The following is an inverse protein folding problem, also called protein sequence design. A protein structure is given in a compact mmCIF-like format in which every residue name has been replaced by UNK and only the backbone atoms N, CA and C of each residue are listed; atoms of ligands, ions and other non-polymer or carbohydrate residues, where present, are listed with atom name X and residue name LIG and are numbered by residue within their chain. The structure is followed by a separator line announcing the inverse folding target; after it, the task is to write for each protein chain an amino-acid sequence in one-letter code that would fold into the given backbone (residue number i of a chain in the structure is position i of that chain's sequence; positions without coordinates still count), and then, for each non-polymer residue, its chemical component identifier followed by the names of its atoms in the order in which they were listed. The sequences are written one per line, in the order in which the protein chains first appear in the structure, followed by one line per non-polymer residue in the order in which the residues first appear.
data_IF_385361565920
#
_entry.id   IF_385361565920
#
_cell.length_a   1.000
_cell.length_b   1.000
_cell.length_c   1.000
_cell.angle_alpha   90.00
_cell.angle_beta   90.00
_cell.angle_gamma   90.00
#
_symmetry.space_group_name_H-M   'P 1'
#
loop_
_entity.id
_entity.type
_entity.pdbx_description
1 polymer ?
#
# COMPACT_ATOMS: atom_id res chain seq x y z
N UNK A 1 -20.10 18.42 -41.09
CA UNK A 1 -19.64 17.73 -39.21
C UNK A 1 -20.68 16.47 -39.04
N UNK A 2 -19.70 15.94 -38.98
CA UNK A 2 -19.87 13.86 -38.34
C UNK A 2 -18.47 13.93 -37.22
N UNK A 3 -19.08 13.46 -36.22
CA UNK A 3 -18.18 13.25 -35.07
C UNK A 3 -17.57 12.16 -35.36
N UNK A 4 -16.57 11.84 -35.99
CA UNK A 4 -15.77 10.64 -35.34
C UNK A 4 -15.49 10.37 -34.19
N UNK A 5 -16.27 9.33 -33.72
CA UNK A 5 -15.96 8.66 -32.30
C UNK A 5 -14.78 7.71 -32.68
N UNK A 6 -13.79 7.96 -32.45
CA UNK A 6 -12.73 6.97 -32.05
C UNK A 6 -13.18 5.26 -31.14
N UNK A 7 -13.92 4.24 -32.28
CA UNK A 7 -13.55 3.05 -31.97
C UNK A 7 -12.99 2.64 -30.76
N UNK A 8 -13.54 1.64 -29.88
CA UNK A 8 -13.52 1.40 -29.00
C UNK A 8 -12.13 -0.33 -29.04
N UNK A 9 -12.20 -0.29 -30.24
CA UNK A 9 -11.26 -1.49 -30.84
C UNK A 9 -10.05 -1.76 -31.22
N UNK A 10 -9.32 -0.33 -30.96
CA UNK A 10 -7.82 -0.24 -30.83
C UNK A 10 -7.19 -0.99 -30.10
N UNK A 11 -7.51 -1.48 -28.84
CA UNK A 11 -6.77 -1.97 -27.76
C UNK A 11 -5.83 -3.74 -27.62
N UNK A 12 -6.90 -4.23 -28.89
CA UNK A 12 -6.45 -5.09 -28.71
C UNK A 12 -5.43 -6.03 -30.25
N UNK A 13 -4.44 -5.41 -30.29
CA UNK A 13 -3.62 -5.50 -31.24
C UNK A 13 -2.11 -5.52 -30.65
N UNK A 14 -1.37 -6.22 -29.79
CA UNK A 14 -0.02 -6.88 -29.43
C UNK A 14 -0.87 -8.63 -29.04
N UNK A 15 -0.73 -9.70 -30.42
CA UNK A 15 -0.39 -10.65 -29.82
C UNK A 15 0.70 -10.81 -29.70
N UNK A 16 0.90 -11.20 -28.22
CA UNK A 16 2.09 -12.35 -27.97
C UNK A 16 1.95 -12.71 -26.37
N UNK A 17 1.61 -14.34 -26.18
CA UNK A 17 1.27 -15.03 -24.77
C UNK A 17 -0.05 -15.13 -24.27
N UNK A 18 -0.71 -15.95 -24.55
CA UNK A 18 -1.78 -16.53 -24.93
C UNK A 18 -1.92 -17.19 -23.45
N UNK A 19 -0.42 -17.46 -22.74
CA UNK A 19 -0.51 -17.94 -21.62
C UNK A 19 0.38 -17.32 -20.53
N UNK A 20 -0.16 -16.15 -20.45
CA UNK A 20 0.31 -15.38 -19.18
C UNK A 20 -0.73 -15.77 -18.02
N UNK A 21 0.11 -17.19 -17.55
CA UNK A 21 -0.75 -17.98 -16.82
C UNK A 21 -1.23 -17.33 -15.28
N UNK A 22 -2.46 -17.91 -15.20
CA UNK A 22 -3.07 -16.84 -14.21
C UNK A 22 -2.57 -16.82 -12.77
N UNK A 23 -1.40 -17.51 -12.46
CA UNK A 23 -0.59 -17.48 -11.14
C UNK A 23 0.32 -16.26 -11.45
N UNK A 24 0.72 -15.99 -12.89
CA UNK A 24 1.47 -14.58 -12.78
C UNK A 24 0.23 -13.47 -12.27
N UNK A 25 -1.08 -13.61 -12.77
CA UNK A 25 -1.84 -12.45 -12.44
C UNK A 25 -2.26 -12.39 -11.10
N UNK A 26 -2.25 -13.10 -10.77
CA UNK A 26 -2.66 -13.20 -9.18
C UNK A 26 -1.34 -12.81 -8.51
N UNK A 27 -0.35 -13.23 -8.54
CA UNK A 27 0.92 -12.58 -7.89
C UNK A 27 0.63 -10.92 -8.19
N UNK A 28 1.18 -10.84 -9.34
CA UNK A 28 0.56 -9.27 -9.29
C UNK A 28 -0.40 -8.55 -8.65
N UNK A 29 -1.57 -9.00 -8.44
CA UNK A 29 -2.83 -8.38 -7.63
C UNK A 29 -2.18 -8.41 -5.98
N UNK A 30 -1.95 -9.61 -6.07
CA UNK A 30 -1.31 -9.49 -4.04
C UNK A 30 -0.37 -8.52 -3.81
N UNK A 31 0.64 -8.30 -4.92
CA UNK A 31 2.18 -7.36 -4.38
C UNK A 31 1.33 -5.77 -4.88
N UNK A 32 0.22 -5.77 -5.57
CA UNK A 32 -0.50 -4.33 -5.50
C UNK A 32 -1.39 -3.71 -4.30
N UNK A 33 -1.97 -5.17 -3.55
CA UNK A 33 -2.91 -5.42 -1.92
C UNK A 33 -1.90 -4.54 -1.44
N UNK A 34 -0.56 -5.20 -1.11
CA UNK A 34 0.57 -5.45 -0.27
C UNK A 34 0.71 -3.71 -0.17
N UNK A 35 1.15 -3.08 -1.50
CA UNK A 35 1.56 -1.92 -1.60
C UNK A 35 0.60 -1.28 -1.30
N UNK A 36 -0.82 -1.32 -1.48
CA UNK A 36 -1.86 -0.26 -1.36
C UNK A 36 -1.72 -0.21 0.12
N UNK A 37 -1.80 -1.28 0.82
CA UNK A 37 -1.95 -1.40 2.41
C UNK A 37 -0.53 -0.82 3.06
N UNK A 38 0.64 -1.16 2.92
CA UNK A 38 1.78 0.23 3.05
C UNK A 38 1.30 1.61 2.74
N UNK A 39 0.73 1.72 1.78
CA UNK A 39 0.97 3.56 1.69
C UNK A 39 -0.52 3.76 2.91
N UNK A 40 -1.64 3.24 3.25
CA UNK A 40 -2.79 3.26 3.93
C UNK A 40 -1.89 3.27 5.24
N UNK A 41 -0.89 2.66 5.40
CA UNK A 41 -1.00 2.26 6.98
C UNK A 41 0.23 3.40 6.90
N UNK A 42 1.29 3.78 6.48
CA UNK A 42 2.09 5.16 6.11
C UNK A 42 1.17 6.35 6.55
N UNK A 43 0.33 6.92 6.07
CA UNK A 43 -0.88 7.43 6.22
C UNK A 43 -1.16 7.95 7.44
N UNK A 44 -1.66 6.38 8.25
CA UNK A 44 -2.04 6.52 9.55
C UNK A 44 -0.96 6.18 10.70
N UNK A 45 0.00 6.31 10.42
CA UNK A 45 1.33 6.09 10.77
C UNK A 45 1.57 8.02 11.03
N UNK A 46 1.58 8.47 10.04
CA UNK A 46 1.94 9.88 9.77
C UNK A 46 0.28 10.86 10.83
N UNK A 47 -0.74 10.63 10.99
CA UNK A 47 -1.38 11.16 12.02
C UNK A 47 -1.19 10.43 13.26
N UNK A 48 -0.65 9.46 13.53
CA UNK A 48 -0.43 9.44 14.83
C UNK A 48 0.22 10.00 15.55
N UNK A 49 1.58 10.18 14.81
CA UNK A 49 2.43 10.93 14.70
C UNK A 49 2.71 12.60 14.86
N UNK A 50 1.69 13.36 14.42
CA UNK A 50 0.58 14.36 14.35
C UNK A 50 -0.18 14.47 15.45
N UNK A 51 -0.79 13.25 16.04
CA UNK A 51 -1.54 13.28 17.42
C UNK A 51 -0.49 13.00 18.74
N UNK A 52 0.70 12.59 18.50
CA UNK A 52 1.85 12.91 19.59
C UNK A 52 2.09 13.90 19.76
N UNK A 53 2.54 14.49 18.43
CA UNK A 53 2.88 15.83 18.29
C UNK A 53 2.58 17.08 18.78
N UNK A 54 1.02 16.83 18.96
CA UNK A 54 0.08 18.21 19.16
C UNK A 54 -0.54 17.71 20.53
N UNK A 55 -0.59 16.64 21.58
CA UNK A 55 -0.45 16.27 22.67
C UNK A 55 0.74 16.55 23.45
N UNK A 56 1.98 16.48 22.76
CA UNK A 56 3.14 17.41 23.48
C UNK A 56 3.34 18.27 23.56
N UNK A 57 3.00 19.26 22.41
CA UNK A 57 3.16 20.96 22.92
C UNK A 57 1.88 21.58 23.77
N UNK A 58 0.69 20.79 23.91
CA UNK A 58 0.05 21.46 25.02
C UNK A 58 0.37 21.91 26.02
N UNK A 59 -0.28 22.76 26.74
CA UNK A 59 0.30 23.29 27.82
C UNK A 59 0.28 22.60 29.39
N UNK A 60 -0.51 21.52 29.45
CA UNK A 60 -1.10 20.43 29.75
C UNK A 60 -1.08 18.86 28.96
N UNK A 61 0.05 18.39 29.30
CA UNK A 61 0.03 17.06 28.46
C UNK A 61 -0.54 15.69 28.81
N UNK A 62 -1.93 15.03 28.09
CA UNK A 62 -2.64 14.32 28.85
C UNK A 62 -1.66 13.03 28.53
N UNK A 63 -0.71 12.27 29.90
CA UNK A 63 0.10 11.43 29.76
C UNK A 63 -0.12 9.85 29.25
N UNK A 64 -1.77 9.80 29.91
CA UNK A 64 -3.00 8.54 28.86
C UNK A 64 -3.24 8.65 27.59
N UNK A 65 -3.46 9.72 27.02
CA UNK A 65 -3.82 9.95 25.42
C UNK A 65 -2.07 9.50 24.69
N UNK A 66 -1.22 10.33 25.44
CA UNK A 66 0.09 10.35 24.44
C UNK A 66 0.94 9.08 25.00
N UNK A 67 0.68 7.98 25.73
CA UNK A 67 0.92 6.91 25.89
C UNK A 67 -0.21 6.02 24.83
N UNK A 68 -1.25 6.11 24.99
CA UNK A 68 -2.44 5.61 23.80
C UNK A 68 -1.40 5.98 22.48
N UNK A 69 -1.48 7.02 21.86
CA UNK A 69 -0.98 7.21 20.70
C UNK A 69 0.39 6.66 20.31
N UNK A 70 1.60 6.60 21.06
CA UNK A 70 3.09 6.04 21.29
C UNK A 70 2.78 4.18 20.54
N UNK A 71 1.92 4.33 21.71
CA UNK A 71 1.23 2.57 21.45
C UNK A 71 1.05 2.38 20.29
N UNK A 72 -0.34 3.35 19.58
CA UNK A 72 -0.51 2.53 18.17
C UNK A 72 0.58 3.23 17.17
N UNK A 73 0.95 3.86 17.22
CA UNK A 73 2.42 4.64 16.26
C UNK A 73 3.39 3.16 15.93
N UNK A 74 3.92 2.50 17.60
CA UNK A 74 4.45 1.35 17.66
C UNK A 74 3.83 0.33 16.87
N UNK A 75 2.29 0.01 17.02
CA UNK A 75 1.80 -1.31 16.63
C UNK A 75 1.81 -1.10 14.38
N UNK A 76 1.48 0.23 14.32
CA UNK A 76 1.65 0.79 12.86
C UNK A 76 3.08 0.46 12.53
N UNK A 77 4.06 0.95 13.33
CA UNK A 77 5.29 0.63 12.64
C UNK A 77 5.92 -1.33 12.40
N UNK A 78 5.17 -2.14 13.16
CA UNK A 78 5.04 -3.06 13.41
C UNK A 78 4.43 -3.75 11.98
N UNK A 79 3.36 -3.50 11.50
CA UNK A 79 2.23 -3.80 10.55
C UNK A 79 3.24 -3.57 9.33
N UNK A 80 3.88 -2.13 9.56
CA UNK A 80 4.39 -1.52 8.01
C UNK A 80 5.73 -3.17 7.67
N UNK A 81 6.67 -2.61 8.52
CA UNK A 81 7.53 -3.77 8.95
C UNK A 81 7.07 -5.03 8.11
N UNK A 82 6.02 -5.22 8.64
CA UNK A 82 5.19 -6.76 8.46
C UNK A 82 5.04 -7.01 6.78
N UNK A 83 4.34 -5.81 6.46
CA UNK A 83 4.07 -5.91 5.41
C UNK A 83 5.30 -5.59 3.84
N UNK A 84 5.76 -4.68 4.54
CA UNK A 84 7.25 -4.95 3.60
C UNK A 84 7.90 -6.01 3.59
N UNK A 85 8.05 -6.86 4.07
CA UNK A 85 8.82 -8.18 5.07
C UNK A 85 7.73 -8.72 3.32
N UNK A 86 6.95 -9.07 3.89
CA UNK A 86 6.01 -9.69 2.91
C UNK A 86 5.72 -9.33 1.43
N UNK A 87 6.02 -8.11 1.27
CA UNK A 87 6.17 -7.49 -0.40
C UNK A 87 7.56 -8.29 -0.92
N UNK A 88 8.88 -7.86 0.17
CA UNK A 88 10.29 -8.26 -0.34
C UNK A 88 9.99 -10.01 -1.02
N UNK A 89 9.23 -10.66 0.36
CA UNK A 89 9.31 -12.07 -0.56
C UNK A 89 8.50 -12.25 -1.80
N UNK A 90 7.43 -11.90 -1.81
CA UNK A 90 6.63 -11.79 -3.07
C UNK A 90 7.57 -11.49 -4.22
N UNK A 91 8.38 -10.44 -4.16
CA UNK A 91 9.22 -9.92 -5.23
C UNK A 91 10.36 -10.71 -5.70
N UNK A 92 10.52 -11.18 -4.54
CA UNK A 92 11.75 -12.36 -4.59
C UNK A 92 11.26 -13.55 -5.27
N UNK A 93 10.05 -14.05 -4.81
CA UNK A 93 9.54 -14.82 -5.41
C UNK A 93 8.76 -14.94 -7.42
N UNK A 94 9.22 -13.69 -7.66
CA UNK A 94 8.34 -13.26 -9.09
C UNK A 94 10.00 -13.13 -9.50
N UNK A 95 11.03 -12.97 -8.99
CA UNK A 95 12.25 -12.30 -9.83
C UNK A 95 12.81 -14.02 -10.37
N UNK A 96 12.25 -15.23 -9.70
CA UNK A 96 13.31 -16.31 -9.58
C UNK A 96 12.41 -17.28 -10.28
N UNK A 97 10.76 -17.14 -10.75
CA UNK A 97 10.29 -17.67 -11.82
C UNK A 97 10.10 -17.09 -13.07
#
# INVERSE_FOLDING_TARGET
MQTENPSFDRLCRLGADEEVSAVAVTKHLGINAISSRIEALHKRHQEADLQVQAEQVRLRPNTLILKGYKRRKLQLKDELVHCEGRLKTLLAGAAMA
#
